data_IF_888971646621
#
_entry.id   IF_888971646621
#
_cell.length_a   1.000
_cell.length_b   1.000
_cell.length_c   1.000
_cell.angle_alpha   90.00
_cell.angle_beta   90.00
_cell.angle_gamma   90.00
#
_symmetry.space_group_name_H-M   'P 1'
#
loop_
_entity.id
_entity.type
_entity.pdbx_description
1 polymer ?
#
# COMPACT_ATOMS: atom_id res chain seq x y z
N UNK A 1 -16.30 -16.39 -8.03
CA UNK A 1 -16.15 -16.54 -9.25
C UNK A 1 -17.97 -16.94 -9.22
N UNK A 2 -18.70 -15.64 -9.98
CA UNK A 2 -20.08 -16.25 -10.27
C UNK A 2 -20.23 -16.83 -12.28
N UNK A 3 -21.23 -17.39 -12.16
CA UNK A 3 -21.13 -18.00 -13.40
C UNK A 3 -22.76 -18.39 -13.85
N UNK A 4 -23.16 -17.71 -15.43
CA UNK A 4 -24.16 -17.48 -15.11
C UNK A 4 -25.04 -18.75 -15.72
N UNK A 5 -25.95 -18.91 -14.66
CA UNK A 5 -26.81 -20.08 -14.75
C UNK A 5 -26.63 -21.38 -14.34
N UNK A 6 -25.38 -21.11 -13.41
CA UNK A 6 -25.21 -21.55 -11.93
C UNK A 6 -25.25 -21.20 -10.43
N UNK A 7 -25.50 -22.42 -9.85
CA UNK A 7 -25.60 -21.67 -8.64
C UNK A 7 -25.29 -22.68 -7.76
N UNK A 8 -24.43 -23.43 -7.90
CA UNK A 8 -23.48 -24.37 -7.26
C UNK A 8 -22.27 -25.33 -7.47
N UNK A 9 -21.31 -25.36 -7.13
CA UNK A 9 -20.02 -26.32 -7.84
C UNK A 9 -20.12 -27.51 -8.27
N UNK A 10 -21.41 -27.51 -8.16
CA UNK A 10 -21.37 -29.43 -8.57
C UNK A 10 -22.30 -29.43 -9.65
N UNK A 11 -22.58 -28.73 -10.45
CA UNK A 11 -23.51 -27.81 -11.74
C UNK A 11 -22.52 -28.31 -12.77
N UNK A 12 -23.24 -28.71 -14.01
CA UNK A 12 -22.77 -28.56 -15.40
C UNK A 12 -23.06 -27.21 -16.15
N UNK A 13 -22.33 -27.36 -17.39
CA UNK A 13 -22.98 -26.32 -18.07
C UNK A 13 -23.00 -26.77 -19.57
N UNK A 14 -23.87 -26.22 -19.85
CA UNK A 14 -24.36 -27.26 -21.26
C UNK A 14 -23.84 -26.63 -22.59
N UNK A 15 -23.10 -27.64 -23.34
CA UNK A 15 -22.01 -27.01 -24.02
C UNK A 15 -20.35 -26.92 -23.41
N UNK A 16 -20.29 -26.90 -22.53
CA UNK A 16 -18.73 -27.17 -21.95
C UNK A 16 -18.80 -28.77 -21.53
N UNK A 17 -17.22 -28.78 -22.10
CA UNK A 17 -16.81 -30.66 -21.34
C UNK A 17 -16.15 -30.35 -20.39
N UNK A 18 -15.77 -29.54 -19.41
CA UNK A 18 -15.45 -29.74 -17.91
C UNK A 18 -16.91 -29.62 -17.09
N UNK A 19 -16.78 -30.03 -15.99
CA UNK A 19 -17.14 -29.34 -14.71
C UNK A 19 -17.27 -28.46 -14.00
N UNK A 20 -18.33 -27.77 -13.42
CA UNK A 20 -17.96 -25.96 -12.77
C UNK A 20 -16.63 -26.51 -11.69
N UNK A 21 -16.62 -27.49 -10.95
CA UNK A 21 -15.28 -27.79 -10.21
C UNK A 21 -14.11 -27.92 -10.75
N UNK A 22 -14.10 -28.09 -11.72
CA UNK A 22 -12.52 -28.30 -12.54
C UNK A 22 -12.92 -27.11 -13.23
N UNK A 23 -13.59 -26.47 -14.01
CA UNK A 23 -13.53 -24.76 -14.46
C UNK A 23 -12.69 -23.86 -12.89
N UNK A 24 -13.36 -23.86 -12.19
CA UNK A 24 -12.85 -23.58 -11.09
C UNK A 24 -11.51 -23.60 -10.04
N UNK A 25 -10.64 -25.23 -10.40
CA UNK A 25 -9.62 -25.70 -10.35
C UNK A 25 -9.11 -25.05 -10.97
N UNK A 26 -9.18 -25.55 -12.55
CA UNK A 26 -8.60 -24.51 -13.93
C UNK A 26 -8.02 -22.98 -13.60
N UNK A 27 -9.21 -22.41 -12.73
CA UNK A 27 -9.38 -20.97 -12.67
C UNK A 27 -8.33 -20.25 -11.64
N UNK A 28 -7.83 -21.10 -10.40
CA UNK A 28 -7.04 -20.90 -9.44
C UNK A 28 -5.69 -21.26 -9.67
N UNK A 29 -5.32 -21.45 -11.59
CA UNK A 29 -3.93 -21.92 -12.18
C UNK A 29 -3.45 -20.51 -12.64
N UNK A 30 -5.12 -20.18 -12.45
CA UNK A 30 -4.59 -18.31 -13.18
C UNK A 30 -3.43 -17.51 -12.67
N UNK A 31 -2.80 -16.84 -13.25
CA UNK A 31 -2.05 -15.71 -12.40
C UNK A 31 -2.14 -14.36 -12.86
N UNK A 32 -2.93 -13.69 -12.12
CA UNK A 32 -3.16 -12.30 -11.96
C UNK A 32 -1.97 -11.48 -11.13
N UNK A 33 -2.05 -10.01 -11.64
CA UNK A 33 -0.42 -9.40 -11.30
C UNK A 33 -1.91 -8.05 -11.30
N UNK A 34 -1.64 -7.38 -9.99
CA UNK A 34 -3.35 -6.48 -9.92
C UNK A 34 -1.34 -4.93 -9.42
N UNK A 35 -1.82 -3.73 -10.23
CA UNK A 35 -0.58 -2.63 -9.88
C UNK A 35 -1.67 -1.64 -8.61
N UNK A 36 -2.83 -1.10 -9.03
CA UNK A 36 -3.17 -0.23 -8.42
C UNK A 36 -4.38 -0.60 -7.33
N UNK A 37 -5.43 -1.40 -7.57
CA UNK A 37 -6.53 -1.50 -6.88
C UNK A 37 -6.04 -3.25 -5.77
N UNK A 38 -6.96 -3.56 -4.55
CA UNK A 38 -7.37 -3.92 -4.16
C UNK A 38 -8.18 -4.88 -4.64
N UNK A 39 -9.02 -4.50 -5.15
CA UNK A 39 -9.84 -5.83 -5.80
C UNK A 39 -10.70 -5.16 -6.77
N UNK A 40 -10.44 -6.28 -8.11
CA UNK A 40 -11.29 -6.00 -9.30
C UNK A 40 -12.14 -6.83 -9.94
N UNK A 41 -13.00 -6.97 -10.50
CA UNK A 41 -14.08 -7.65 -11.41
C UNK A 41 -13.92 -7.69 -12.45
N UNK A 42 -13.43 -9.13 -13.23
CA UNK A 42 -12.94 -9.11 -14.29
C UNK A 42 -13.95 -9.91 -14.82
N UNK A 43 -14.41 -10.01 -16.52
CA UNK A 43 -15.29 -10.68 -16.86
C UNK A 43 -14.38 -11.53 -17.95
N UNK A 44 -15.22 -12.92 -18.09
CA UNK A 44 -14.85 -13.58 -19.69
C UNK A 44 -16.08 -14.05 -19.89
N UNK A 45 -16.23 -13.90 -21.36
CA UNK A 45 -17.73 -13.90 -22.26
C UNK A 45 -16.89 -14.96 -23.71
N UNK A 46 -17.22 -16.04 -23.80
CA UNK A 46 -16.87 -16.85 -24.84
C UNK A 46 -18.08 -17.26 -25.71
N UNK A 47 -17.97 -18.01 -26.45
CA UNK A 47 -19.40 -18.34 -27.13
C UNK A 47 -18.85 -18.89 -28.60
N UNK A 48 -19.40 -20.21 -29.27
CA UNK A 48 -18.72 -21.09 -30.13
C UNK A 48 -17.92 -22.07 -29.85
N UNK A 49 -17.65 -23.34 -30.45
CA UNK A 49 -16.82 -24.13 -30.49
C UNK A 49 -15.21 -23.82 -30.37
N UNK A 50 -14.52 -23.93 -28.93
CA UNK A 50 -13.06 -23.48 -29.18
C UNK A 50 -12.43 -23.64 -27.56
N UNK A 51 -11.34 -23.75 -27.28
CA UNK A 51 -10.74 -23.79 -26.27
C UNK A 51 -11.05 -22.22 -25.43
N UNK A 52 -11.04 -21.89 -24.03
CA UNK A 52 -11.57 -20.88 -23.00
C UNK A 52 -10.08 -20.81 -22.97
N UNK A 53 -9.32 -19.93 -22.51
CA UNK A 53 -8.16 -19.62 -22.16
C UNK A 53 -8.03 -18.33 -21.14
N UNK A 54 -7.17 -18.23 -20.59
CA UNK A 54 -6.78 -17.00 -19.45
C UNK A 54 -6.55 -15.79 -20.24
N UNK A 55 -6.24 -15.92 -21.57
CA UNK A 55 -6.19 -14.48 -22.29
C UNK A 55 -7.33 -13.85 -23.20
N UNK A 56 -8.70 -14.89 -22.52
CA UNK A 56 -10.45 -14.25 -23.32
C UNK A 56 -11.00 -13.79 -22.16
N UNK A 57 -10.00 -13.68 -20.31
CA UNK A 57 -10.70 -12.91 -19.38
C UNK A 57 -10.42 -11.16 -20.31
N UNK A 58 -11.51 -10.50 -20.33
CA UNK A 58 -11.36 -8.94 -19.95
C UNK A 58 -10.82 -8.25 -19.36
N UNK A 59 -9.55 -7.64 -19.86
CA UNK A 59 -8.39 -7.18 -18.51
C UNK A 59 -8.70 -5.53 -18.54
N UNK A 60 -8.65 -5.33 -17.54
CA UNK A 60 -9.17 -3.84 -16.83
C UNK A 60 -7.30 -3.06 -16.93
N UNK A 61 -7.10 -1.90 -16.97
CA UNK A 61 -5.73 -1.73 -17.11
C UNK A 61 -4.86 -2.13 -15.84
N UNK A 62 -5.35 -2.12 -14.91
CA UNK A 62 -4.72 -2.37 -13.68
C UNK A 62 -4.55 -4.21 -13.40
N UNK A 63 -4.46 -4.78 -14.22
CA UNK A 63 -4.30 -5.77 -14.13
C UNK A 63 -3.74 -6.44 -15.25
N UNK A 64 -3.35 -7.83 -14.92
CA UNK A 64 -2.03 -8.11 -16.04
C UNK A 64 -2.21 -9.51 -15.70
N UNK A 65 -2.50 -10.85 -16.67
CA UNK A 65 -2.51 -11.97 -16.86
C UNK A 65 -1.01 -12.60 -17.48
N UNK A 66 -0.13 -13.21 -16.41
CA UNK A 66 1.24 -13.84 -16.60
C UNK A 66 1.21 -15.17 -17.36
N UNK A 67 0.10 -15.46 -17.01
CA UNK A 67 -0.17 -17.22 -18.18
C UNK A 67 -1.39 -17.07 -18.73
N UNK A 68 -1.46 -16.02 -19.88
CA UNK A 68 -2.62 -16.04 -21.04
C UNK A 68 -3.06 -17.66 -21.83
N UNK A 69 -2.28 -18.21 -22.03
CA UNK A 69 -2.33 -20.21 -22.81
C UNK A 69 -3.00 -20.47 -21.44
N UNK A 70 -2.92 -20.65 -20.38
CA UNK A 70 -3.50 -21.24 -19.56
C UNK A 70 -4.94 -21.70 -19.62
N UNK A 71 -5.76 -22.90 -19.77
CA UNK A 71 -6.54 -22.95 -20.54
C UNK A 71 -7.36 -23.53 -19.50
N UNK A 72 -8.60 -22.84 -19.26
CA UNK A 72 -10.00 -22.47 -18.23
C UNK A 72 -11.18 -23.78 -18.46
N UNK A 73 -11.00 -23.81 -19.29
CA UNK A 73 -12.41 -24.91 -20.12
C UNK A 73 -12.89 -25.23 -21.24
N UNK A 74 -13.10 -26.15 -21.96
CA UNK A 74 -13.61 -26.44 -23.85
C UNK A 74 -14.86 -26.21 -24.03
N UNK A 75 -15.37 -25.39 -24.83
CA UNK A 75 -16.31 -25.82 -25.48
C UNK A 75 -16.85 -26.25 -26.47
N UNK A 76 -17.73 -26.91 -26.81
CA UNK A 76 -18.56 -27.16 -27.96
C UNK A 76 -19.24 -26.70 -29.04
N UNK A 77 -19.76 -27.55 -29.84
CA UNK A 77 -20.11 -26.27 -31.43
C UNK A 77 -21.60 -25.28 -30.71
N UNK A 78 -21.88 -25.54 -29.55
CA UNK A 78 -23.08 -24.70 -29.44
C UNK A 78 -22.77 -24.46 -27.74
N UNK A 79 -21.60 -24.38 -27.51
CA UNK A 79 -21.45 -24.23 -25.78
C UNK A 79 -20.69 -22.51 -25.81
N UNK A 80 -21.62 -21.97 -24.25
CA UNK A 80 -21.41 -20.80 -24.11
C UNK A 80 -20.76 -20.67 -22.89
N UNK A 81 -19.93 -19.43 -22.29
CA UNK A 81 -19.69 -19.46 -20.96
C UNK A 81 -19.39 -17.88 -20.90
N UNK A 82 -20.21 -17.67 -19.62
CA UNK A 82 -20.29 -15.68 -19.23
C UNK A 82 -20.00 -15.97 -17.71
N UNK A 83 -19.25 -15.74 -16.90
CA UNK A 83 -18.65 -15.91 -15.95
C UNK A 83 -17.95 -14.57 -15.67
N UNK A 84 -17.61 -13.72 -14.14
CA UNK A 84 -17.32 -13.11 -13.25
C UNK A 84 -16.96 -13.26 -12.14
N UNK A 85 -14.95 -12.97 -12.51
CA UNK A 85 -14.25 -13.33 -11.67
C UNK A 85 -13.85 -11.90 -10.89
N UNK A 86 -13.81 -12.64 -9.53
CA UNK A 86 -13.48 -11.43 -8.58
C UNK A 86 -11.92 -11.67 -8.12
N UNK A 87 -11.41 -10.68 -8.48
CA UNK A 87 -9.56 -10.76 -7.56
C UNK A 87 -9.32 -10.07 -6.84
N UNK A 88 -8.71 -10.32 -6.13
CA UNK A 88 -8.31 -9.88 -4.82
C UNK A 88 -6.56 -9.88 -4.55
N UNK A 89 -5.81 -8.88 -3.68
CA UNK A 89 -4.56 -9.17 -3.38
C UNK A 89 -4.75 -9.47 -2.00
N UNK A 90 -3.98 -10.25 -1.58
CA UNK A 90 -3.88 -11.06 0.01
C UNK A 90 -2.45 -11.72 0.36
N UNK A 91 -2.40 -12.17 1.02
CA UNK A 91 -1.13 -12.49 1.78
C UNK A 91 -1.31 -14.20 2.25
N UNK A 92 -0.23 -15.23 1.59
CA UNK A 92 -0.34 -16.54 2.22
C UNK A 92 -1.45 -16.93 1.41
N UNK A 93 -2.41 -18.11 2.11
CA UNK A 93 -3.20 -18.87 2.09
C UNK A 93 -4.39 -18.38 2.73
N UNK A 94 -5.77 -18.29 1.79
CA UNK A 94 -6.96 -18.35 2.27
C UNK A 94 -7.63 -19.19 1.72
N UNK A 95 -8.04 -20.03 2.90
CA UNK A 95 -9.15 -21.10 2.52
C UNK A 95 -10.81 -20.88 2.42
N UNK A 96 -11.56 -20.91 1.84
CA UNK A 96 -13.45 -20.35 1.76
C UNK A 96 -14.05 -20.43 3.05
N UNK A 97 -13.45 -21.33 4.03
CA UNK A 97 -13.80 -22.00 5.73
C UNK A 97 -13.83 -20.47 6.84
N UNK A 98 -12.11 -20.13 5.88
CA UNK A 98 -11.62 -18.53 6.75
C UNK A 98 -12.30 -17.77 6.80
N UNK A 99 -12.89 -17.17 5.70
CA UNK A 99 -13.46 -16.44 5.32
C UNK A 99 -15.05 -15.76 5.22
N UNK A 100 -15.94 -17.18 5.32
CA UNK A 100 -16.98 -16.93 5.65
C UNK A 100 -17.75 -16.57 6.59
N UNK A 101 -16.86 -16.27 7.50
CA UNK A 101 -16.83 -15.90 9.20
C UNK A 101 -16.33 -13.96 8.82
N UNK A 102 -16.51 -13.31 7.66
CA UNK A 102 -15.85 -12.20 7.64
C UNK A 102 -16.80 -11.04 6.84
N UNK A 103 -17.47 -12.03 5.89
CA UNK A 103 -18.38 -11.40 4.94
C UNK A 103 -19.78 -12.09 4.67
N UNK A 104 -20.50 -10.71 5.82
CA UNK A 104 -22.16 -11.15 5.74
C UNK A 104 -22.81 -10.70 4.72
N UNK A 105 -22.12 -10.61 3.33
CA UNK A 105 -22.62 -9.95 2.31
C UNK A 105 -22.47 -10.79 0.59
N UNK A 106 -22.79 -11.82 1.16
CA UNK A 106 -22.65 -12.93 -0.01
C UNK A 106 -23.36 -13.01 -1.17
N UNK A 107 -23.03 -12.58 -2.32
CA UNK A 107 -23.84 -12.16 -3.43
C UNK A 107 -24.95 -13.62 -4.03
N UNK A 108 -25.88 -14.07 -4.41
CA UNK A 108 -26.57 -14.91 -4.58
C UNK A 108 -25.86 -15.60 -5.72
N UNK A 109 -25.36 -16.99 -5.91
CA UNK A 109 -24.51 -17.41 -7.02
C UNK A 109 -23.06 -17.66 -7.08
N UNK A 110 -22.43 -16.96 -6.59
CA UNK A 110 -20.94 -16.41 -5.99
C UNK A 110 -20.61 -17.65 -5.57
N UNK A 111 -19.73 -18.34 -6.45
CA UNK A 111 -18.72 -19.47 -5.32
C UNK A 111 -17.58 -18.81 -4.99
N UNK A 112 -17.17 -19.28 -3.91
CA UNK A 112 -16.29 -18.91 -3.13
C UNK A 112 -14.72 -20.20 -3.46
N UNK A 113 -14.27 -19.45 -3.93
CA UNK A 113 -12.47 -20.17 -4.15
C UNK A 113 -11.68 -20.48 -2.91
N UNK A 114 -10.59 -21.42 -2.42
CA UNK A 114 -9.36 -20.86 -1.78
C UNK A 114 -8.17 -20.02 -2.76
N UNK A 115 -7.72 -19.51 -2.00
CA UNK A 115 -7.15 -18.37 -3.15
C UNK A 115 -5.79 -18.79 -2.16
N UNK A 116 -4.68 -19.01 -3.06
CA UNK A 116 -3.32 -18.94 -2.68
C UNK A 116 -2.46 -17.13 -3.21
N UNK A 117 -1.83 -16.69 -2.61
CA UNK A 117 -1.71 -15.20 -2.49
C UNK A 117 0.07 -15.26 -2.82
N UNK A 118 0.57 -16.86 -2.33
CA UNK A 118 2.30 -16.94 -2.53
C UNK A 118 2.88 -16.41 -3.62
N UNK A 119 3.51 -15.57 -4.33
CA UNK A 119 4.10 -15.92 -5.51
C UNK A 119 5.43 -16.58 -6.11
N UNK A 120 5.78 -17.34 -4.52
CA UNK A 120 6.56 -18.92 -4.48
C UNK A 120 5.68 -19.78 -4.79
N UNK A 121 6.47 -20.85 -5.58
CA UNK A 121 5.85 -22.19 -5.40
C UNK A 121 6.47 -23.33 -4.63
N UNK A 122 7.97 -23.01 -4.57
CA UNK A 122 8.93 -24.37 -3.81
C UNK A 122 10.24 -23.28 -3.90
N UNK A 123 10.54 -23.78 -2.90
CA UNK A 123 11.71 -22.92 -2.09
C UNK A 123 12.26 -24.64 -1.55
N UNK A 124 14.43 -24.47 -2.21
CA UNK A 124 14.96 -25.60 -1.55
C UNK A 124 16.49 -24.89 -1.21
N UNK A 125 17.25 -25.30 -0.53
CA UNK A 125 18.08 -24.75 -0.13
C UNK A 125 19.14 -26.23 0.09
N UNK A 126 20.58 -25.66 -0.35
CA UNK A 126 21.91 -26.68 -0.06
C UNK A 126 22.99 -25.73 0.80
N UNK A 127 23.77 -26.86 1.68
CA UNK A 127 25.21 -26.12 2.01
C UNK A 127 26.20 -26.77 1.96
N UNK A 128 26.91 -25.97 1.44
CA UNK A 128 27.95 -26.60 0.82
C UNK A 128 29.36 -26.07 1.54
N UNK A 129 30.36 -26.50 1.60
CA UNK A 129 32.03 -26.49 2.05
C UNK A 129 31.93 -25.38 1.19
N UNK A 130 32.65 -24.31 1.63
CA UNK A 130 33.55 -23.31 0.61
C UNK A 130 34.63 -22.96 0.74
N UNK A 131 35.60 -22.74 -0.14
CA UNK A 131 37.20 -22.54 0.05
C UNK A 131 37.06 -20.97 -0.51
N UNK A 132 37.66 -20.19 0.14
CA UNK A 132 38.01 -18.27 -0.27
C UNK A 132 39.43 -18.53 0.19
N UNK A 133 40.77 -18.28 -0.80
CA UNK A 133 41.38 -18.24 -0.74
C UNK A 133 42.58 -19.39 0.45
N UNK A 134 43.09 -18.90 1.72
CA UNK A 134 43.52 -20.37 3.48
C UNK A 134 42.06 -19.87 3.84
N UNK A 135 41.08 -19.54 3.51
CA UNK A 135 39.59 -19.80 4.25
C UNK A 135 39.10 -21.15 4.00
N UNK A 136 39.17 -22.22 4.81
CA UNK A 136 38.28 -23.42 4.71
C UNK A 136 37.09 -23.45 5.34
N UNK A 137 37.11 -22.98 6.35
CA UNK A 137 36.20 -22.66 7.60
C UNK A 137 34.64 -21.86 6.68
N UNK A 138 34.44 -21.59 5.31
CA UNK A 138 32.88 -20.87 4.90
C UNK A 138 32.33 -21.74 4.33
N UNK A 139 30.96 -21.25 4.29
CA UNK A 139 30.13 -22.46 3.48
C UNK A 139 29.43 -20.85 3.01
N UNK A 140 29.16 -22.22 1.74
CA UNK A 140 28.06 -21.53 0.97
C UNK A 140 26.47 -22.11 0.43
N UNK A 141 25.66 -21.35 1.21
CA UNK A 141 24.08 -21.37 0.73
C UNK A 141 23.83 -21.32 -0.76
N UNK A 142 23.35 -22.46 -1.08
CA UNK A 142 22.49 -22.50 -2.30
C UNK A 142 21.45 -22.49 -2.00
N UNK A 143 20.70 -21.60 -3.30
CA UNK A 143 19.07 -21.33 -2.88
C UNK A 143 18.36 -21.30 -4.15
N UNK A 144 17.72 -22.62 -4.31
CA UNK A 144 17.00 -22.84 -5.90
C UNK A 144 15.34 -22.87 -5.36
N UNK A 145 14.93 -21.22 -6.30
CA UNK A 145 13.41 -21.19 -5.64
C UNK A 145 12.19 -20.59 -7.56
N UNK A 146 11.44 -21.65 -7.02
CA UNK A 146 10.38 -21.25 -8.21
C UNK A 146 9.46 -20.35 -8.21
N UNK A 147 9.31 -19.55 -8.77
CA UNK A 147 8.12 -18.37 -8.51
C UNK A 147 7.50 -19.00 -9.94
N UNK A 148 5.46 -18.33 -9.11
CA UNK A 148 5.11 -18.08 -10.66
C UNK A 148 4.97 -17.45 -11.37
N UNK A 149 6.13 -16.82 -11.36
CA UNK A 149 6.65 -15.26 -12.75
C UNK A 149 6.07 -14.32 -12.10
N UNK A 150 5.41 -13.52 -10.88
CA UNK A 150 4.67 -12.40 -10.70
C UNK A 150 5.79 -11.63 -10.07
N UNK A 151 6.38 -12.18 -9.25
CA UNK A 151 8.14 -12.17 -8.57
C UNK A 151 8.90 -12.48 -9.19
N UNK A 152 10.62 -11.66 -9.77
CA UNK A 152 11.64 -12.24 -9.96
C UNK A 152 12.13 -12.62 -8.30
N UNK A 153 12.86 -14.08 -8.44
CA UNK A 153 13.28 -15.14 -7.84
C UNK A 153 14.68 -14.22 -6.26
N UNK A 154 15.75 -13.18 -7.07
CA UNK A 154 16.30 -12.37 -6.33
C UNK A 154 15.29 -11.23 -5.76
N UNK A 155 14.21 -10.61 -6.00
CA UNK A 155 13.44 -9.59 -5.56
C UNK A 155 12.63 -10.34 -4.60
N UNK A 156 12.52 -11.54 -4.68
CA UNK A 156 11.60 -12.11 -3.67
C UNK A 156 12.57 -12.71 -2.11
N UNK A 157 13.68 -12.63 -2.22
CA UNK A 157 14.78 -12.92 -1.47
C UNK A 157 14.89 -11.85 -0.19
N UNK A 158 15.26 -10.72 -1.04
CA UNK A 158 15.49 -9.32 -0.75
C UNK A 158 13.92 -8.74 -0.12
N UNK A 159 13.15 -8.94 -0.58
CA UNK A 159 11.65 -9.19 0.06
C UNK A 159 11.65 -9.13 1.43
N UNK A 160 11.80 -10.65 1.11
CA UNK A 160 11.80 -11.73 2.74
C UNK A 160 12.96 -11.29 3.21
N UNK A 161 13.86 -11.04 3.31
CA UNK A 161 14.86 -10.22 4.35
C UNK A 161 14.68 -9.08 4.36
N UNK A 162 14.06 -8.21 3.93
CA UNK A 162 13.73 -7.02 4.76
C UNK A 162 12.42 -7.23 5.84
N UNK A 163 11.17 -8.04 5.28
CA UNK A 163 10.40 -8.71 6.09
C UNK A 163 10.93 -8.81 7.66
N UNK A 164 11.96 -9.87 7.53
CA UNK A 164 12.47 -10.35 8.90
C UNK A 164 13.34 -9.04 9.67
N UNK A 165 14.44 -8.39 8.91
CA UNK A 165 14.83 -7.31 9.20
C UNK A 165 14.26 -6.69 10.10
N UNK A 166 12.80 -5.70 9.55
CA UNK A 166 11.83 -5.16 10.43
C UNK A 166 10.82 -5.68 11.61
N UNK A 167 10.44 -6.85 11.35
CA UNK A 167 10.36 -7.63 12.69
C UNK A 167 11.50 -8.01 13.74
N UNK A 168 12.54 -8.17 13.30
CA UNK A 168 13.78 -7.99 14.21
C UNK A 168 13.78 -6.76 14.58
N UNK A 169 13.97 -5.68 14.24
CA UNK A 169 14.17 -4.44 14.50
C UNK A 169 13.77 -4.36 15.83
N UNK A 170 12.55 -4.46 16.28
CA UNK A 170 11.54 -4.54 17.59
C UNK A 170 12.77 -4.92 18.36
N UNK A 171 13.44 -5.93 18.83
CA UNK A 171 13.84 -6.60 19.40
C UNK A 171 15.08 -5.61 19.61
N UNK A 172 15.87 -5.29 18.13
CA UNK A 172 17.28 -4.46 18.59
C UNK A 172 17.61 -3.37 19.32
N UNK A 173 15.81 -3.05 19.05
CA UNK A 173 15.54 -1.18 19.98
C UNK A 173 15.23 -1.72 21.55
N UNK A 174 15.07 -2.89 21.90
CA UNK A 174 14.84 -3.18 23.44
C UNK A 174 15.98 -2.57 24.35
N UNK A 175 17.22 -1.67 23.81
CA UNK A 175 18.10 -0.78 24.55
C UNK A 175 18.23 0.28 25.35
N UNK A 176 16.46 0.68 25.32
CA UNK A 176 15.55 1.95 25.85
C UNK A 176 16.16 3.17 24.65
N UNK A 177 17.12 3.10 23.54
CA UNK A 177 16.68 4.10 22.88
C UNK A 177 15.42 4.49 22.83
N UNK A 178 14.87 6.14 23.43
CA UNK A 178 13.90 7.05 22.95
C UNK A 178 13.43 6.73 21.70
N UNK A 179 12.47 5.68 21.41
CA UNK A 179 11.73 5.77 19.99
C UNK A 179 11.70 7.21 19.53
N UNK A 180 12.38 7.81 18.75
CA UNK A 180 12.43 9.42 17.91
C UNK A 180 10.44 8.79 17.63
N UNK A 181 9.83 9.10 18.02
CA UNK A 181 8.20 9.11 17.72
C UNK A 181 8.33 10.11 16.70
N UNK A 182 7.58 8.82 15.37
CA UNK A 182 7.78 8.97 14.36
C UNK A 182 6.81 10.62 14.39
N UNK A 183 7.60 11.93 14.11
CA UNK A 183 7.03 12.60 14.46
C UNK A 183 6.28 12.99 12.60
N UNK A 184 5.08 12.86 12.89
CA UNK A 184 3.99 12.94 11.73
C UNK A 184 4.45 14.63 11.08
N UNK A 185 4.65 14.30 10.10
CA UNK A 185 5.14 15.47 9.06
C UNK A 185 4.26 16.44 9.13
N UNK A 186 4.69 17.13 10.86
CA UNK A 186 3.51 18.83 10.51
C UNK A 186 3.29 19.10 9.29
N UNK A 187 1.96 19.75 9.20
CA UNK A 187 2.08 20.31 8.02
C UNK A 187 3.12 21.00 7.36
N UNK A 188 3.55 21.50 6.04
CA UNK A 188 3.96 22.12 6.13
C UNK A 188 4.38 23.50 6.35
N UNK A 189 4.84 23.67 7.48
CA UNK A 189 4.94 25.38 8.13
C UNK A 189 5.46 26.32 6.85
N UNK A 190 4.52 27.24 6.78
CA UNK A 190 4.68 27.92 5.84
C UNK A 190 5.98 28.74 5.85
N UNK A 191 7.14 28.90 5.10
CA UNK A 191 8.45 29.27 4.56
C UNK A 191 7.81 31.10 5.82
N UNK A 192 7.06 31.27 5.57
CA UNK A 192 6.85 33.17 6.16
C UNK A 192 7.17 33.06 8.29
N UNK A 193 6.70 32.10 8.15
CA UNK A 193 7.25 32.07 9.92
C UNK A 193 8.14 31.83 10.34
N UNK A 194 9.08 30.96 9.36
CA UNK A 194 10.65 30.79 9.60
C UNK A 194 11.51 31.94 9.58
N UNK A 195 10.94 33.07 9.10
CA UNK A 195 11.81 34.44 8.84
C UNK A 195 11.60 35.20 10.01
N UNK A 196 12.68 35.85 10.69
CA UNK A 196 13.35 36.61 11.42
C UNK A 196 12.42 37.84 11.54
N UNK A 197 11.91 38.17 12.93
CA UNK A 197 11.15 39.60 13.22
C UNK A 197 11.73 40.58 12.34
N UNK A 198 13.18 40.69 12.24
CA UNK A 198 13.72 41.97 11.71
C UNK A 198 13.00 42.11 10.37
N UNK A 199 12.58 41.02 9.54
CA UNK A 199 12.10 41.13 8.13
C UNK A 199 10.65 41.58 8.53
N UNK A 200 10.22 41.85 9.10
CA UNK A 200 8.52 42.60 9.25
C UNK A 200 8.99 44.62 8.77
N UNK A 201 10.05 44.87 8.77
CA UNK A 201 10.69 46.34 8.77
C UNK A 201 9.48 46.96 9.95
N UNK A 202 9.78 46.99 10.93
CA UNK A 202 8.98 47.32 12.35
C UNK A 202 10.52 48.27 12.91
N UNK A 203 9.77 49.39 13.50
CA UNK A 203 10.46 50.77 14.07
C UNK A 203 11.51 49.82 14.93
N UNK A 204 12.55 50.23 15.21
CA UNK A 204 13.58 49.93 16.26
C UNK A 204 13.50 49.60 17.38
N UNK A 205 12.35 50.32 18.12
CA UNK A 205 11.75 50.47 19.48
C UNK A 205 10.94 48.50 19.59
N UNK A 206 10.19 48.70 18.91
CA UNK A 206 9.45 47.55 18.40
C UNK A 206 9.93 46.25 18.26
N UNK A 207 10.70 45.93 17.39
CA UNK A 207 12.04 45.44 17.19
C UNK A 207 12.74 44.75 18.49
N UNK A 208 13.10 46.15 19.44
CA UNK A 208 13.93 45.02 20.67
C UNK A 208 13.65 45.12 21.49
N UNK A 209 11.92 45.30 21.78
CA UNK A 209 11.00 45.47 22.50
C UNK A 209 11.14 43.67 22.51
N UNK A 210 10.68 43.08 21.14
CA UNK A 210 10.43 41.99 20.79
C UNK A 210 11.68 40.51 21.05
N UNK A 211 12.53 41.34 20.70
CA UNK A 211 13.64 40.66 20.82
C UNK A 211 14.21 39.96 22.37
N UNK A 212 13.27 41.37 23.40
CA UNK A 212 13.60 41.26 24.81
C UNK A 212 12.90 40.34 25.47
N UNK A 213 12.02 39.80 24.84
CA UNK A 213 11.22 38.74 24.81
C UNK A 213 11.38 37.24 24.67
N UNK A 214 12.37 37.23 23.99
CA UNK A 214 12.87 35.83 23.10
C UNK A 214 12.35 35.76 21.83
N UNK A 215 11.73 36.56 21.38
CA UNK A 215 10.19 36.54 19.78
C UNK A 215 11.86 36.84 18.98
N UNK A 216 11.98 36.01 18.36
CA UNK A 216 13.27 36.22 17.30
C UNK A 216 12.38 35.78 16.03
N UNK A 217 11.36 34.87 15.71
CA UNK A 217 10.38 34.25 14.43
C UNK A 217 9.35 35.25 14.79
N UNK A 218 8.83 35.20 13.07
CA UNK A 218 7.52 35.71 13.01
C UNK A 218 6.69 34.45 12.96
N UNK A 219 6.78 33.19 13.44
CA UNK A 219 5.74 32.05 14.14
C UNK A 219 6.04 32.58 15.41
N UNK A 220 6.62 32.49 16.27
CA UNK A 220 6.48 32.95 17.38
C UNK A 220 5.79 34.04 18.23
N UNK A 221 5.50 34.88 17.29
CA UNK A 221 4.99 36.43 17.21
C UNK A 221 3.80 36.02 17.33
N UNK A 222 3.45 35.14 15.85
CA UNK A 222 1.99 34.89 15.55
C UNK A 222 1.06 34.18 16.96
N UNK A 223 1.76 33.09 17.35
CA UNK A 223 1.33 32.34 18.84
C UNK A 223 1.28 33.01 19.79
N UNK A 224 1.68 34.47 19.86
CA UNK A 224 1.26 35.30 21.14
C UNK A 224 -0.09 35.96 20.90
N UNK A 225 -0.80 36.42 22.30
CA UNK A 225 -1.83 36.64 21.98
C UNK A 225 -1.51 38.25 22.08
N UNK A 226 -2.53 39.10 21.80
CA UNK A 226 -2.35 41.34 22.03
C UNK A 226 -2.62 41.35 23.65
N UNK A 227 -3.03 40.10 24.37
CA UNK A 227 -2.68 40.59 25.95
C UNK A 227 -1.69 40.33 26.62
N UNK A 228 -0.92 39.22 26.04
CA UNK A 228 0.18 38.91 26.24
C UNK A 228 1.60 39.77 25.41
N UNK A 229 1.63 40.07 24.67
CA UNK A 229 2.25 41.67 24.25
C UNK A 229 1.92 43.01 24.88
N UNK A 230 0.86 43.36 25.34
CA UNK A 230 0.32 44.42 26.08
C UNK A 230 1.35 44.18 27.78
N UNK A 231 1.58 42.70 27.43
CA UNK A 231 2.21 42.60 29.44
C UNK A 231 3.66 42.87 28.92
N UNK A 232 4.17 42.64 28.29
CA UNK A 232 5.45 43.02 27.88
C UNK A 232 6.10 44.80 28.39
N UNK A 233 7.11 44.89 29.03
CA UNK A 233 7.80 45.73 29.64
C UNK A 233 8.35 46.54 27.75
N UNK A 234 7.84 48.08 27.99
CA UNK A 234 8.05 49.16 26.89
C UNK A 234 7.55 49.12 25.55
N UNK A 235 6.88 47.95 25.40
CA UNK A 235 5.47 48.10 24.48
C UNK A 235 4.16 48.62 24.41
N UNK A 236 3.76 49.34 23.97
CA UNK A 236 3.20 50.41 24.13
C UNK A 236 2.13 49.98 22.90
N UNK A 237 0.53 50.63 23.23
CA UNK A 237 -0.66 50.40 22.29
C UNK A 237 0.04 50.68 20.85
N UNK A 238 0.80 52.04 20.35
CA UNK A 238 1.40 52.26 18.89
C UNK A 238 1.67 51.19 18.16
N UNK A 239 3.00 50.46 19.37
CA UNK A 239 3.54 49.76 18.45
C UNK A 239 3.27 48.42 18.50
N UNK A 240 2.26 47.62 19.40
CA UNK A 240 0.93 47.10 18.66
C UNK A 240 0.15 46.95 17.94
N UNK A 241 -0.25 48.51 17.77
CA UNK A 241 -0.80 48.42 16.29
C UNK A 241 0.11 48.43 14.67
N UNK A 242 1.20 48.89 15.19
CA UNK A 242 2.30 48.89 14.34
C UNK A 242 2.43 47.31 13.58
N UNK A 243 2.77 46.36 14.75
CA UNK A 243 2.86 45.23 14.58
C UNK A 243 1.48 44.11 13.60
N UNK A 244 -0.20 44.89 14.45
CA UNK A 244 -1.09 44.30 13.66
C UNK A 244 -0.99 44.45 12.43
N UNK A 245 -0.38 46.08 12.10
CA UNK A 245 -1.17 46.45 10.38
C UNK A 245 0.55 45.52 9.58
N UNK A 246 1.42 45.52 9.62
CA UNK A 246 2.68 45.39 9.41
C UNK A 246 1.74 43.59 8.70
N UNK A 247 1.82 42.58 10.46
CA UNK A 247 1.21 41.21 9.64
C UNK A 247 0.00 41.26 9.15
N UNK A 248 -0.84 42.13 8.58
CA UNK A 248 -2.40 42.33 8.14
C UNK A 248 -1.77 42.27 7.02
N UNK A 249 -0.91 43.22 6.69
CA UNK A 249 -0.06 43.19 5.38
C UNK A 249 0.06 42.17 4.46
N UNK A 250 0.80 41.00 5.24
CA UNK A 250 1.42 39.74 5.18
C UNK A 250 0.34 38.94 5.42
N UNK A 251 -0.83 38.82 5.19
CA UNK A 251 -2.25 38.29 5.61
C UNK A 251 -1.92 37.22 6.90
N UNK A 252 -1.52 37.97 7.82
CA UNK A 252 -1.06 37.35 9.52
C UNK A 252 -1.80 37.72 10.28
N UNK A 253 -2.35 37.19 11.39
CA UNK A 253 -2.96 37.37 12.75
C UNK A 253 -2.26 37.24 13.81
N UNK A 254 -1.98 37.55 15.10
CA UNK A 254 -1.66 37.36 16.40
C UNK A 254 -2.75 37.11 16.81
N UNK A 255 -2.05 35.42 17.70
CA UNK A 255 -3.49 34.72 18.38
C UNK A 255 -3.97 33.56 17.65
N UNK A 256 -3.20 33.09 16.01
CA UNK A 256 -3.20 31.88 15.44
C UNK A 256 -2.80 30.40 15.68
N UNK A 257 -3.41 29.96 16.47
CA UNK A 257 -3.22 28.36 16.31
C UNK A 257 -2.76 27.74 15.30
#
# INVERSE_FOLDING_TARGET
VTIAGVLHEYSTIDGVQEDVVDILLNLKGVVFKLHSRQQVVLKLQKSGEGVVTAGDIELSHDVEVLNPEHVICHLSSNGAVDMQIKVDIGRGYQSVAGRRNRDDNQEIGAIQLDASFSPVSRVSFDVEPARVEQRTDLDRLVLDIDTNGSVDPEQAVRSAAQILIDQLSIFADLQGTPVEEVVEKAPPVDPILLRPVDDLELTVRSANCLKAEDIYYIGDLIQRTETELLKTPNLGRKSLNEIKEVLASKGLTLGSK
#
